data_IF_203455575236
#
_entry.id   IF_203455575236
#
_cell.length_a   1.000
_cell.length_b   1.000
_cell.length_c   1.000
_cell.angle_alpha   90.00
_cell.angle_beta   90.00
_cell.angle_gamma   90.00
#
_symmetry.space_group_name_H-M   'P 1'
#
loop_
_entity.id
_entity.type
_entity.pdbx_description
1 polymer ?
#
# COMPACT_ATOMS: atom_id res chain seq x y z
N UNK A 1 -8.55 -21.71 -4.63
CA UNK A 1 -8.68 -20.57 -4.14
C UNK A 1 -7.90 -19.65 -5.33
N UNK A 2 -9.07 -18.63 -6.09
CA UNK A 2 -8.56 -17.37 -6.47
C UNK A 2 -9.37 -16.09 -5.61
N UNK A 3 -7.91 -15.10 -5.97
CA UNK A 3 -8.45 -13.57 -5.23
C UNK A 3 -7.61 -12.79 -6.30
N UNK A 4 -8.81 -11.98 -6.11
CA UNK A 4 -8.52 -10.51 -6.47
C UNK A 4 -8.54 -9.31 -5.60
N UNK A 5 -8.25 -8.39 -6.29
CA UNK A 5 -8.77 -6.90 -5.86
C UNK A 5 -9.59 -6.25 -6.29
N UNK A 6 -10.62 -6.09 -5.47
CA UNK A 6 -11.84 -4.96 -5.67
C UNK A 6 -11.26 -3.61 -5.62
N UNK A 7 -11.60 -2.34 -6.22
CA UNK A 7 -10.99 -0.55 -6.04
C UNK A 7 -12.79 -0.50 -5.85
N UNK A 8 -12.43 0.25 -5.35
CA UNK A 8 -14.21 1.42 -4.91
C UNK A 8 -13.63 2.95 -5.71
N UNK A 9 -13.89 3.37 -6.81
CA UNK A 9 -13.56 4.70 -7.08
C UNK A 9 -14.64 5.06 -7.89
N UNK A 10 -16.01 4.69 -7.36
CA UNK A 10 -17.56 5.18 -8.12
C UNK A 10 -17.86 3.91 -8.50
N UNK A 11 -16.99 3.62 -9.76
CA UNK A 11 -17.58 2.08 -10.70
C UNK A 11 -16.76 1.03 -10.19
N UNK A 12 -17.23 0.09 -9.70
CA UNK A 12 -16.46 -1.24 -8.97
C UNK A 12 -15.38 -1.89 -10.18
N UNK A 13 -14.23 -2.14 -9.87
CA UNK A 13 -13.54 -2.37 -10.88
C UNK A 13 -12.12 -3.65 -10.00
N UNK A 14 -12.26 -4.68 -11.03
CA UNK A 14 -11.40 -5.94 -10.19
C UNK A 14 -9.78 -5.66 -10.94
N UNK A 15 -9.01 -5.76 -10.14
CA UNK A 15 -7.73 -6.23 -10.52
C UNK A 15 -7.22 -7.54 -10.15
N UNK A 16 -6.13 -7.75 -10.55
CA UNK A 16 -5.54 -8.87 -10.45
C UNK A 16 -4.36 -8.71 -9.22
N UNK A 17 -4.31 -9.88 -8.67
CA UNK A 17 -3.34 -9.63 -7.73
C UNK A 17 -1.75 -9.86 -7.99
N UNK A 18 -1.39 -9.84 -9.53
CA UNK A 18 0.01 -9.76 -10.12
C UNK A 18 0.16 -8.17 -10.39
N UNK A 19 -1.18 -7.80 -10.58
CA UNK A 19 -1.23 -6.19 -11.49
C UNK A 19 -0.49 -5.24 -10.49
N UNK A 20 0.07 -4.28 -10.86
CA UNK A 20 0.67 -3.18 -9.70
C UNK A 20 -0.78 -2.76 -9.00
N UNK A 21 -0.66 -2.52 -7.81
CA UNK A 21 -1.76 -1.51 -7.09
C UNK A 21 -2.17 -0.48 -7.98
N UNK A 22 -3.30 0.12 -8.09
CA UNK A 22 -4.09 1.51 -8.42
C UNK A 22 -3.92 2.65 -7.24
N UNK A 23 -3.72 3.68 -7.52
CA UNK A 23 -3.54 4.79 -7.06
C UNK A 23 -4.47 4.48 -5.63
N UNK A 24 -3.18 4.55 -4.09
CA UNK A 24 -3.40 4.72 -3.05
C UNK A 24 -4.22 6.35 -2.76
N UNK A 25 -5.39 6.32 -2.28
CA UNK A 25 -6.04 7.05 -1.74
C UNK A 25 -6.21 7.77 -0.42
N UNK A 26 -6.62 8.81 0.25
CA UNK A 26 -6.65 9.19 1.74
C UNK A 26 -7.61 8.47 1.78
N UNK A 27 -8.52 7.57 1.60
CA UNK A 27 -10.12 6.81 1.44
C UNK A 27 -9.23 5.82 1.97
N UNK A 28 -10.05 4.56 2.50
CA UNK A 28 -10.16 3.08 2.35
C UNK A 28 -10.86 2.52 0.81
N UNK A 29 -10.14 2.09 -0.30
CA UNK A 29 -10.93 2.21 -1.39
C UNK A 29 -10.60 1.03 -2.01
N UNK A 30 -9.81 -0.25 -1.23
CA UNK A 30 -9.18 -1.85 -1.51
C UNK A 30 -10.10 -2.78 -0.92
N UNK A 31 -10.53 -3.65 -1.43
CA UNK A 31 -11.03 -4.74 -1.22
C UNK A 31 -10.52 -6.23 -0.99
N UNK A 32 -9.94 -7.31 -0.43
CA UNK A 32 -9.36 -8.57 -0.90
C UNK A 32 -10.73 -9.46 -1.66
N UNK A 33 -11.11 -9.69 -2.01
CA UNK A 33 -11.85 -10.73 -2.83
C UNK A 33 -11.23 -12.23 -2.48
N UNK A 34 -11.42 -13.39 -1.77
CA UNK A 34 -11.03 -14.94 -1.88
C UNK A 34 -12.11 -15.48 -2.64
N UNK A 35 -11.78 -16.05 -3.27
CA UNK A 35 -13.38 -17.07 -3.80
C UNK A 35 -12.59 -18.89 -3.52
N UNK A 36 -13.23 -19.76 -2.45
CA UNK A 36 -13.12 -21.06 -2.49
C UNK A 36 -13.66 -22.05 -2.82
N UNK A 37 -13.46 -22.82 -3.49
CA UNK A 37 -13.96 -23.59 -4.76
C UNK A 37 -13.06 -24.49 -5.62
N UNK A 38 -13.89 -25.40 -6.74
CA UNK A 38 -13.51 -25.66 -7.64
C UNK A 38 -14.07 -25.47 -8.87
N UNK A 39 -13.43 -25.76 -10.07
CA UNK A 39 -13.88 -24.78 -11.57
C UNK A 39 -16.13 -25.02 -12.17
N UNK A 40 -16.60 -25.30 -11.03
CA UNK A 40 -17.94 -25.68 -11.18
C UNK A 40 -18.35 -25.35 -9.91
N UNK A 41 -18.15 -25.23 -8.76
CA UNK A 41 -18.63 -24.72 -7.97
C UNK A 41 -17.77 -24.03 -6.50
N UNK A 42 -18.38 -23.05 -6.50
CA UNK A 42 -18.01 -21.27 -5.11
C UNK A 42 -18.42 -22.14 -4.26
N UNK A 43 -17.39 -22.42 -2.88
CA UNK A 43 -18.06 -23.21 -1.84
C UNK A 43 -18.07 -21.72 -0.68
N UNK A 44 -16.74 -20.75 -0.80
CA UNK A 44 -16.69 -19.60 -0.21
C UNK A 44 -16.24 -18.62 -0.44
N UNK A 45 -16.80 -16.99 -0.40
CA UNK A 45 -16.66 -16.14 -0.98
C UNK A 45 -16.58 -15.09 0.50
N UNK A 46 -14.98 -14.82 0.53
CA UNK A 46 -14.65 -13.95 1.92
C UNK A 46 -14.23 -12.13 1.32
N UNK A 47 -14.66 -10.99 1.81
CA UNK A 47 -14.32 -10.05 1.57
C UNK A 47 -13.97 -9.56 2.66
N UNK A 48 -13.00 -8.56 2.72
CA UNK A 48 -11.88 -7.42 3.74
C UNK A 48 -11.46 -6.57 2.95
N UNK A 49 -11.46 -5.43 3.95
CA UNK A 49 -10.72 -4.29 3.18
C UNK A 49 -9.16 -4.73 3.60
N UNK A 50 -8.58 -4.31 2.97
CA UNK A 50 -6.57 -3.83 2.96
C UNK A 50 -6.69 -3.17 4.21
N UNK A 51 -5.15 -3.79 5.32
CA UNK A 51 -5.11 -3.03 6.38
C UNK A 51 -4.02 -1.76 6.16
N UNK A 52 -4.12 -1.28 6.82
CA UNK A 52 -3.28 0.33 6.73
C UNK A 52 -1.25 -0.24 6.52
N UNK A 53 -1.08 -1.35 7.17
CA UNK A 53 0.12 -2.24 6.66
C UNK A 53 0.42 -2.38 5.10
N UNK A 54 -0.80 -3.32 4.71
CA UNK A 54 -0.57 -3.44 3.38
C UNK A 54 -0.29 -2.46 2.90
N UNK A 55 -1.24 -1.31 2.25
CA UNK A 55 -1.53 -0.01 1.66
C UNK A 55 0.16 0.24 2.25
N UNK A 56 0.95 0.79 3.19
CA UNK A 56 2.14 1.05 3.13
C UNK A 56 3.47 0.13 2.69
N UNK A 57 3.13 -1.02 2.43
CA UNK A 57 3.64 -1.89 1.51
C UNK A 57 4.22 -1.70 0.17
N UNK A 58 2.48 -1.87 -0.34
CA UNK A 58 2.06 -1.01 -1.42
C UNK A 58 2.74 -0.46 -1.88
N UNK A 59 3.28 1.04 -1.67
CA UNK A 59 3.79 2.09 -1.53
C UNK A 59 4.91 2.13 -1.44
N UNK A 60 5.67 1.25 -1.16
CA UNK A 60 7.60 0.76 -1.15
C UNK A 60 7.67 1.38 0.29
N UNK A 61 7.20 1.15 1.36
CA UNK A 61 7.46 1.37 2.61
C UNK A 61 8.08 0.23 3.59
N UNK A 62 9.40 -0.06 4.00
CA UNK A 62 10.02 -0.59 4.91
C UNK A 62 8.68 -1.54 6.09
N UNK A 63 8.96 -2.74 6.01
CA UNK A 63 7.95 -2.88 7.00
C UNK A 63 8.11 -2.44 8.87
N UNK A 64 9.06 -2.13 9.02
CA UNK A 64 9.80 -1.50 10.41
C UNK A 64 9.06 -0.44 10.25
N UNK A 65 8.42 0.16 9.15
CA UNK A 65 8.32 1.64 9.30
C UNK A 65 6.92 2.14 10.33
N UNK A 66 7.16 2.83 11.00
CA UNK A 66 6.22 3.53 12.10
C UNK A 66 5.03 4.14 11.43
N UNK A 67 3.49 3.24 11.84
CA UNK A 67 2.63 3.67 10.86
C UNK A 67 1.42 4.23 12.29
N UNK A 68 2.25 4.61 13.65
CA UNK A 68 1.11 4.66 14.83
C UNK A 68 0.33 3.66 15.15
N UNK A 69 0.94 1.74 15.16
CA UNK A 69 1.06 1.06 15.76
C UNK A 69 1.51 0.76 16.86
N UNK A 70 2.35 0.95 16.98
CA UNK A 70 3.50 1.03 17.89
C UNK A 70 3.22 1.25 18.87
N UNK A 71 2.62 0.13 20.43
CA UNK A 71 2.64 0.14 21.58
C UNK A 71 3.61 1.12 22.21
N UNK A 72 5.01 1.00 22.22
CA UNK A 72 6.05 1.74 23.10
C UNK A 72 6.53 2.96 22.78
N UNK A 73 5.87 3.76 22.05
CA UNK A 73 5.52 5.07 21.56
C UNK A 73 4.71 5.71 21.82
N UNK A 74 3.44 5.10 22.55
CA UNK A 74 2.58 5.90 23.06
C UNK A 74 1.81 6.34 22.27
N UNK A 75 1.88 6.59 20.90
CA UNK A 75 0.96 6.69 19.45
C UNK A 75 0.32 5.83 19.02
N UNK A 76 -1.21 5.65 19.07
CA UNK A 76 -2.11 4.38 18.84
C UNK A 76 -3.39 5.50 17.73
N UNK A 77 -2.17 5.66 16.21
CA UNK A 77 -3.33 6.36 15.69
C UNK A 77 -4.74 5.07 15.09
N UNK A 78 -5.53 5.57 14.49
CA UNK A 78 -6.96 5.33 14.53
C UNK A 78 -6.71 4.44 12.87
N UNK A 79 -7.18 3.51 12.19
CA UNK A 79 -7.11 3.09 10.98
C UNK A 79 -7.65 3.88 9.87
N UNK A 80 -7.99 4.73 9.88
CA UNK A 80 -8.73 5.99 9.14
C UNK A 80 -7.48 6.45 9.09
N UNK A 81 -6.86 7.12 10.15
CA UNK A 81 -6.34 7.96 10.33
C UNK A 81 -4.73 7.56 9.37
N UNK A 82 -4.32 5.86 9.91
CA UNK A 82 -3.47 5.25 9.34
C UNK A 82 -3.20 5.17 7.37
N UNK A 83 -4.90 4.75 7.06
CA UNK A 83 -4.67 5.06 5.43
C UNK A 83 -4.71 6.62 5.09
N UNK A 84 -5.59 7.16 6.04
CA UNK A 84 -5.28 8.57 5.36
C UNK A 84 -3.66 9.52 5.16
N UNK A 85 -3.26 8.89 6.10
CA UNK A 85 -1.02 9.05 6.42
C UNK A 85 -0.66 8.22 4.74
N UNK A 86 -1.38 7.08 4.50
CA UNK A 86 -0.70 6.51 3.69
C UNK A 86 -1.07 7.22 1.95
N UNK A 87 -2.72 7.61 1.83
CA UNK A 87 -2.69 8.08 0.71
C UNK A 87 -2.16 9.25 0.40
N UNK A 88 -1.89 10.42 1.41
CA UNK A 88 -1.01 11.37 1.66
C UNK A 88 0.51 11.50 0.85
N UNK A 89 0.79 10.33 1.00
CA UNK A 89 2.37 9.94 1.18
C UNK A 89 3.06 9.49 -0.49
N UNK A 90 4.10 10.07 -0.56
CA UNK A 90 4.75 9.72 -1.77
C UNK A 90 5.57 8.55 -1.81
N UNK A 91 5.56 7.55 -2.82
CA UNK A 91 6.01 6.68 -2.58
C UNK A 91 7.52 6.66 -2.25
N UNK A 92 8.49 6.00 -1.48
CA UNK A 92 10.22 6.28 -1.34
C UNK A 92 10.30 5.82 -2.48
N UNK A 93 10.59 4.45 -3.00
CA UNK A 93 11.16 4.17 -4.11
C UNK A 93 11.26 5.11 -5.07
N UNK A 94 10.23 5.69 -5.44
CA UNK A 94 10.19 7.01 -6.63
C UNK A 94 10.66 8.12 -6.12
N UNK A 95 10.46 8.46 -5.36
CA UNK A 95 11.31 9.93 -4.36
C UNK A 95 13.05 9.46 -4.33
N UNK A 96 13.22 8.64 -4.00
CA UNK A 96 14.56 8.14 -4.22
C UNK A 96 15.38 8.04 -5.58
N UNK A 97 14.91 7.33 -6.24
CA UNK A 97 14.81 7.51 -7.96
C UNK A 97 15.46 8.59 -8.77
N UNK A 98 14.07 10.04 -8.31
CA UNK A 98 14.29 11.13 -8.69
C UNK A 98 15.41 11.96 -7.77
N UNK A 99 15.66 11.63 -6.47
CA UNK A 99 16.72 12.07 -6.24
C UNK A 99 18.15 11.62 -6.75
N UNK A 100 18.43 10.52 -6.60
CA UNK A 100 19.15 10.15 -6.95
C UNK A 100 19.38 10.42 -8.62
N UNK A 101 18.78 10.38 -9.48
CA UNK A 101 18.75 10.64 -10.92
C UNK A 101 19.14 12.31 -11.47
N UNK A 102 18.65 13.33 -10.15
CA UNK A 102 19.08 14.42 -10.04
C UNK A 102 19.88 15.67 -9.29
N UNK A 103 20.66 14.84 -8.03
CA UNK A 103 21.67 15.05 -7.39
C UNK A 103 22.80 14.28 -7.41
N UNK A 104 22.58 13.19 -8.17
CA UNK A 104 24.05 12.51 -8.24
C UNK A 104 25.33 12.79 -7.98
N UNK A 105 25.21 14.48 -8.38
CA UNK A 105 26.74 14.86 -8.59
C UNK A 105 26.83 15.44 -7.22
N UNK A 106 26.38 15.91 -6.42
CA UNK A 106 26.73 16.50 -5.29
C UNK A 106 26.91 15.36 -4.13
N UNK A 107 26.88 14.23 -4.36
CA UNK A 107 27.50 12.73 -4.17
C UNK A 107 28.81 13.47 -3.64
N UNK A 108 29.43 13.41 -5.05
CA UNK A 108 30.55 13.43 -5.14
C UNK A 108 31.44 14.79 -4.57
N UNK A 109 30.93 16.17 -4.31
CA UNK A 109 31.12 17.30 -3.85
C UNK A 109 31.47 16.88 -2.41
N UNK A 110 30.03 15.93 -1.51
CA UNK A 110 30.25 15.65 -0.20
C UNK A 110 31.40 14.79 0.19
N UNK A 111 32.04 13.98 -0.88
CA UNK A 111 33.35 13.37 -0.76
C UNK A 111 34.74 13.76 -0.85
N UNK A 112 34.08 15.32 -1.19
CA UNK A 112 36.22 15.35 -1.40
C UNK A 112 36.33 16.87 -0.52
N UNK A 113 34.94 16.75 0.13
CA UNK A 113 35.10 17.47 1.58
C UNK A 113 35.14 16.93 2.36
#
# INVERSE_FOLDING_TARGET
>A
VRSFLLAYYGTDQSQGLADPLATVTSRDRFGLVTIHGQDYQIVDIGLRMLQPRELFRAQGFPDDYIIGDDPAQGLKLTKSAQVRMCGNSVCPPMAKALILANFAHEREIARVA
#
